data_IF_910572932955
#
_entry.id   IF_910572932955
#
_cell.length_a   1.000
_cell.length_b   1.000
_cell.length_c   1.000
_cell.angle_alpha   90.00
_cell.angle_beta   90.00
_cell.angle_gamma   90.00
#
_symmetry.space_group_name_H-M   'P 1'
#
loop_
_entity.id
_entity.type
_entity.pdbx_description
1 polymer ?
#
# COMPACT_ATOMS: atom_id res chain seq x y z
N UNK A 1 24.64 52.94 36.02
CA UNK A 1 24.96 52.25 37.24
C UNK A 1 24.49 50.80 37.20
N UNK A 2 25.16 50.15 36.39
CA UNK A 2 24.99 48.59 36.45
C UNK A 2 26.00 47.79 36.20
N UNK A 3 27.25 47.56 36.58
CA UNK A 3 28.07 46.64 35.30
C UNK A 3 27.32 45.44 34.41
N UNK A 4 28.35 45.11 33.53
CA UNK A 4 28.20 43.91 32.62
C UNK A 4 28.87 42.86 33.34
N UNK A 5 29.13 41.79 33.74
CA UNK A 5 30.59 40.65 33.53
C UNK A 5 29.26 40.18 32.68
N UNK A 6 30.78 39.80 32.12
CA UNK A 6 30.87 39.38 30.80
C UNK A 6 31.17 37.50 31.21
N UNK A 7 30.92 36.52 30.79
CA UNK A 7 31.12 35.27 30.52
C UNK A 7 30.83 34.37 29.60
N UNK A 8 32.33 34.63 29.28
CA UNK A 8 32.82 33.72 28.02
C UNK A 8 32.15 32.43 27.85
N UNK A 9 31.34 31.73 27.05
CA UNK A 9 30.86 30.57 26.72
C UNK A 9 31.64 30.23 25.29
N UNK A 10 32.61 29.03 25.48
CA UNK A 10 33.41 28.36 24.44
C UNK A 10 32.39 27.95 23.58
N UNK A 11 32.42 28.23 21.90
CA UNK A 11 32.10 27.02 21.05
C UNK A 11 33.01 26.11 21.48
N UNK A 12 32.11 24.95 21.60
CA UNK A 12 32.94 23.81 21.23
C UNK A 12 32.21 23.58 19.61
N UNK A 13 32.66 23.58 18.14
CA UNK A 13 32.42 23.52 17.12
C UNK A 13 32.44 21.58 17.17
N UNK A 14 31.44 20.73 17.46
CA UNK A 14 31.63 19.19 16.97
C UNK A 14 31.17 19.31 15.77
N UNK A 15 32.09 19.60 14.48
CA UNK A 15 31.34 18.98 13.39
C UNK A 15 31.37 17.40 13.45
N UNK A 16 29.99 16.73 13.86
CA UNK A 16 30.09 15.40 13.19
C UNK A 16 29.37 15.16 12.12
N UNK A 17 30.02 15.38 10.94
CA UNK A 17 29.97 15.08 9.67
C UNK A 17 29.68 13.31 9.72
N UNK A 18 28.54 12.95 10.30
CA UNK A 18 28.26 11.53 9.77
C UNK A 18 28.03 11.60 8.02
N UNK A 19 29.21 11.30 7.99
CA UNK A 19 29.14 10.35 6.11
C UNK A 19 27.77 9.71 6.07
N UNK A 20 26.67 10.43 5.52
CA UNK A 20 25.64 9.49 5.14
C UNK A 20 26.25 8.23 4.59
N UNK A 21 25.37 6.84 4.89
CA UNK A 21 25.83 5.85 4.73
C UNK A 21 25.36 5.39 3.49
N UNK A 22 26.16 5.73 2.20
CA UNK A 22 25.61 5.33 0.95
C UNK A 22 24.82 4.02 0.68
N UNK A 23 25.00 3.01 1.69
CA UNK A 23 24.08 1.79 1.32
C UNK A 23 22.98 1.88 1.86
N UNK A 24 22.27 2.84 2.46
CA UNK A 24 21.16 3.00 3.18
C UNK A 24 20.10 3.12 2.24
N UNK A 25 19.42 1.93 1.50
CA UNK A 25 18.09 2.04 0.79
C UNK A 25 17.18 3.35 1.36
N UNK A 26 17.60 4.42 0.42
CA UNK A 26 16.84 5.68 0.64
C UNK A 26 14.98 5.19 0.34
N UNK A 27 14.39 4.64 1.64
CA UNK A 27 13.23 4.34 1.76
C UNK A 27 12.50 5.74 0.73
N UNK A 28 11.69 5.01 -0.23
CA UNK A 28 11.06 6.22 -1.04
C UNK A 28 9.86 6.67 -0.63
N UNK A 29 10.10 7.57 -0.07
CA UNK A 29 8.54 8.53 0.58
C UNK A 29 7.73 8.61 -0.78
N UNK A 30 6.43 7.79 -1.08
CA UNK A 30 5.81 7.91 -1.92
C UNK A 30 4.88 9.30 -2.05
N UNK A 31 4.63 9.80 -0.56
CA UNK A 31 4.20 10.68 0.02
C UNK A 31 4.72 11.99 -1.10
N UNK A 32 6.34 12.44 -0.86
CA UNK A 32 6.71 13.51 -1.21
C UNK A 32 6.92 13.27 -3.06
N UNK A 33 6.93 12.23 -3.86
CA UNK A 33 6.98 11.82 -4.64
C UNK A 33 5.34 12.18 -5.17
N UNK A 34 4.56 12.26 -4.45
CA UNK A 34 3.06 12.43 -5.21
C UNK A 34 2.83 13.81 -4.80
N UNK A 35 3.36 14.59 -3.94
CA UNK A 35 3.20 15.70 -3.70
C UNK A 35 4.05 16.69 -4.69
N UNK A 36 5.45 16.18 -5.20
CA UNK A 36 6.34 16.62 -6.31
C UNK A 36 5.28 16.49 -7.73
N UNK A 37 4.62 15.79 -7.71
CA UNK A 37 3.98 15.50 -9.27
C UNK A 37 3.00 16.32 -9.13
N UNK A 38 2.34 16.83 -8.26
CA UNK A 38 0.77 17.32 -8.21
C UNK A 38 1.04 18.62 -8.51
N UNK A 39 2.46 19.19 -7.40
CA UNK A 39 3.01 20.42 -8.07
C UNK A 39 3.33 20.41 -9.06
N UNK A 40 4.18 19.76 -9.78
CA UNK A 40 4.52 19.78 -11.23
C UNK A 40 3.23 20.20 -12.33
N UNK A 41 2.41 19.12 -12.03
CA UNK A 41 1.30 19.15 -12.98
C UNK A 41 0.57 20.37 -12.78
N UNK A 42 0.26 20.82 -11.36
CA UNK A 42 0.00 22.63 -10.93
C UNK A 42 0.33 23.54 -12.05
N UNK A 43 1.62 23.62 -11.72
CA UNK A 43 2.38 24.43 -12.43
C UNK A 43 2.77 23.95 -13.91
N UNK A 44 2.09 23.24 -14.51
CA UNK A 44 2.44 22.97 -16.03
C UNK A 44 0.71 23.35 -16.57
N UNK A 45 -0.50 23.52 -15.55
CA UNK A 45 -1.78 23.79 -16.61
C UNK A 45 -1.75 25.07 -15.50
N UNK A 46 -0.70 25.85 -15.06
CA UNK A 46 -1.43 27.35 -15.04
C UNK A 46 -0.39 28.20 -15.95
N UNK A 47 0.93 27.68 -16.17
CA UNK A 47 1.86 27.86 -17.45
C UNK A 47 1.25 28.00 -18.49
N UNK A 48 0.25 26.79 -19.25
CA UNK A 48 -0.21 26.73 -19.80
C UNK A 48 -1.34 27.61 -20.63
N UNK A 49 -2.60 27.66 -19.31
CA UNK A 49 -3.35 28.49 -18.99
C UNK A 49 -2.56 30.06 -19.12
N UNK A 50 -1.93 30.07 -18.60
CA UNK A 50 -1.33 31.62 -18.86
C UNK A 50 -0.54 31.91 -20.16
N UNK A 51 0.15 31.34 -20.69
CA UNK A 51 0.65 31.48 -22.17
C UNK A 51 -0.80 31.77 -23.14
N UNK A 52 -1.77 30.73 -22.81
CA UNK A 52 -2.98 31.03 -24.02
C UNK A 52 -3.39 32.19 -23.57
N UNK A 53 -3.48 33.00 -22.55
CA UNK A 53 -4.51 34.13 -22.15
C UNK A 53 -3.69 34.93 -22.78
N UNK A 54 -2.42 35.06 -22.23
CA UNK A 54 -1.19 36.05 -23.00
C UNK A 54 -1.48 36.29 -24.53
N UNK A 55 -0.97 34.98 -25.45
CA UNK A 55 -1.49 34.89 -26.72
C UNK A 55 -2.90 35.52 -27.14
N UNK A 56 -3.64 34.97 -26.56
CA UNK A 56 -5.11 36.10 -26.70
C UNK A 56 -5.04 37.21 -26.49
N UNK A 57 -4.91 37.66 -25.30
CA UNK A 57 -4.41 39.40 -25.32
C UNK A 57 -3.63 40.44 -26.19
N UNK A 58 -2.29 39.62 -26.92
CA UNK A 58 -1.66 40.12 -27.60
C UNK A 58 -2.27 39.41 -29.18
N UNK A 59 -3.33 39.43 -29.34
CA UNK A 59 -3.97 38.53 -30.83
C UNK A 59 -2.92 37.74 -31.47
N UNK A 60 -2.12 37.01 -31.12
CA UNK A 60 -0.62 36.18 -31.49
C UNK A 60 -0.94 34.85 -31.10
N UNK A 61 -0.33 33.67 -32.03
CA UNK A 61 -0.33 32.75 -31.22
C UNK A 61 0.86 32.11 -30.57
N UNK A 62 0.45 31.29 -29.37
CA UNK A 62 1.64 31.07 -28.08
C UNK A 62 3.01 30.41 -28.47
N UNK A 63 3.08 29.95 -29.67
CA UNK A 63 4.49 29.41 -30.49
C UNK A 63 4.96 31.38 -31.00
N UNK A 64 4.34 32.07 -30.87
CA UNK A 64 5.14 33.11 -31.22
C UNK A 64 5.67 34.18 -30.13
N UNK A 65 4.81 33.74 -28.70
CA UNK A 65 5.57 34.35 -27.57
C UNK A 65 6.75 34.37 -27.27
N UNK A 66 7.55 35.16 -27.12
CA UNK A 66 8.75 35.40 -26.87
C UNK A 66 9.58 34.84 -25.79
N UNK A 67 10.89 34.42 -25.83
CA UNK A 67 11.56 33.53 -24.66
C UNK A 67 11.44 34.63 -23.20
N UNK A 68 11.27 35.95 -23.16
CA UNK A 68 11.43 36.68 -21.74
C UNK A 68 9.78 36.72 -21.23
N UNK A 69 9.09 36.62 -22.14
CA UNK A 69 7.35 36.47 -21.87
C UNK A 69 7.28 35.18 -21.11
N UNK A 70 7.70 34.03 -21.73
CA UNK A 70 7.63 32.73 -21.69
C UNK A 70 8.27 32.35 -20.20
N UNK A 71 9.68 32.72 -19.62
CA UNK A 71 10.26 32.65 -18.87
C UNK A 71 9.28 33.66 -17.52
N UNK A 72 8.61 34.79 -18.03
CA UNK A 72 8.33 34.84 -16.89
C UNK A 72 6.75 34.87 -16.50
N UNK A 73 6.09 34.04 -17.56
CA UNK A 73 4.99 33.17 -17.29
C UNK A 73 5.60 31.74 -16.10
N UNK A 74 6.60 31.33 -16.91
CA UNK A 74 7.25 29.99 -15.68
C UNK A 74 7.20 30.44 -14.36
N UNK A 75 8.11 31.52 -14.36
CA UNK A 75 8.34 32.12 -13.12
C UNK A 75 6.79 32.34 -12.04
N UNK A 76 6.13 32.72 -12.47
CA UNK A 76 4.72 33.19 -12.34
C UNK A 76 3.72 32.09 -11.84
N UNK A 77 3.98 30.89 -13.05
CA UNK A 77 3.56 29.85 -12.32
C UNK A 77 4.01 28.95 -11.18
N UNK A 78 5.42 28.80 -11.03
CA UNK A 78 5.47 28.36 -10.00
C UNK A 78 5.51 29.05 -8.44
N UNK A 79 5.10 30.47 -8.29
CA UNK A 79 5.08 31.12 -7.58
C UNK A 79 3.42 31.31 -7.27
N UNK A 80 2.65 30.90 -7.69
CA UNK A 80 1.67 30.56 -7.73
C UNK A 80 0.86 29.74 -6.71
N UNK A 81 1.87 28.66 -7.38
CA UNK A 81 1.28 27.18 -7.01
C UNK A 81 1.87 26.96 -5.15
N UNK A 82 1.27 27.37 -4.38
CA UNK A 82 1.56 27.34 -2.83
C UNK A 82 1.45 25.50 -2.45
N UNK A 83 2.42 25.86 -1.75
CA UNK A 83 2.67 24.11 -0.38
C UNK A 83 1.70 23.78 0.03
N UNK A 84 0.21 24.56 0.26
CA UNK A 84 -0.59 24.30 1.12
C UNK A 84 -1.66 23.81 0.13
N UNK A 85 -2.02 24.45 -1.36
CA UNK A 85 -2.64 24.28 -1.98
C UNK A 85 -2.18 22.63 -2.46
N UNK A 86 -1.12 22.79 -2.81
CA UNK A 86 -0.66 21.12 -2.86
C UNK A 86 -0.91 20.08 -2.32
N UNK A 87 -0.92 20.24 -0.91
CA UNK A 87 -1.53 19.32 0.42
C UNK A 87 -2.83 19.50 0.28
N UNK A 88 -3.65 20.41 -0.31
CA UNK A 88 -4.77 19.73 0.06
C UNK A 88 -5.53 18.97 -1.08
N UNK A 89 -4.89 19.43 -2.39
CA UNK A 89 -5.19 18.55 -3.19
C UNK A 89 -4.37 16.85 -3.05
N UNK A 90 -3.58 16.73 -2.16
CA UNK A 90 -3.24 15.44 -1.94
C UNK A 90 -4.20 14.75 -0.80
N UNK A 91 -4.47 15.69 0.16
CA UNK A 91 -5.26 15.27 0.95
C UNK A 91 -6.88 14.78 0.68
N UNK A 92 -6.88 15.78 -0.30
CA UNK A 92 -8.55 15.64 -1.08
C UNK A 92 -8.17 13.87 -2.01
N UNK A 93 -7.71 13.56 -3.11
CA UNK A 93 -6.80 12.73 -3.32
C UNK A 93 -7.05 11.16 -2.56
N UNK A 94 -6.58 11.14 -1.30
CA UNK A 94 -6.37 10.79 -0.22
C UNK A 94 -7.74 9.76 0.34
N UNK A 95 -8.49 10.84 0.07
CA UNK A 95 -10.18 10.53 0.65
C UNK A 95 -10.13 10.09 -0.39
N UNK A 96 -10.54 10.45 -1.71
CA UNK A 96 -11.22 10.02 -3.08
C UNK A 96 -10.62 8.46 -3.08
N UNK A 97 -10.06 7.95 -3.24
CA UNK A 97 -9.09 7.04 -2.95
C UNK A 97 -10.24 5.82 -2.13
N UNK A 98 -10.53 5.92 -1.02
CA UNK A 98 -11.18 4.98 0.26
C UNK A 98 -12.44 5.16 -1.00
N UNK A 99 -13.49 6.54 -0.87
CA UNK A 99 -14.19 6.29 -1.67
C UNK A 99 -14.51 5.62 -2.85
N UNK A 100 -13.80 5.76 -3.95
CA UNK A 100 -13.47 4.86 -5.09
C UNK A 100 -13.39 3.57 -4.68
N UNK A 101 -12.55 3.07 -3.91
CA UNK A 101 -12.18 1.71 -3.56
C UNK A 101 -13.86 1.34 -3.30
N UNK A 102 -14.55 1.97 -2.16
CA UNK A 102 -15.80 1.69 -2.08
C UNK A 102 -17.02 1.80 -3.05
N UNK A 103 -16.69 2.16 -3.95
CA UNK A 103 -18.20 2.57 -4.99
C UNK A 103 -17.14 1.39 -6.34
N UNK A 104 -16.05 0.72 -6.41
CA UNK A 104 -16.03 -0.36 -7.06
C UNK A 104 -15.65 -1.59 -6.40
N UNK A 105 -16.19 -2.08 -5.72
CA UNK A 105 -16.11 -3.28 -4.48
C UNK A 105 -16.79 -4.01 -5.72
N UNK A 106 -16.02 -5.17 -6.07
CA UNK A 106 -16.73 -6.30 -6.81
C UNK A 106 -17.82 -6.83 -6.29
N UNK A 107 -18.77 -7.38 -7.24
CA UNK A 107 -19.97 -8.22 -6.74
C UNK A 107 -19.63 -9.52 -5.92
N UNK A 108 -20.29 -9.77 -5.65
CA UNK A 108 -20.57 -10.76 -3.88
C UNK A 108 -19.03 -10.34 -3.08
N UNK A 109 -18.44 -10.10 -3.21
CA UNK A 109 -17.40 -9.24 -1.88
C UNK A 109 -17.92 -9.35 -0.48
N UNK A 110 -18.98 -8.53 -0.46
CA UNK A 110 -19.32 -8.45 1.21
C UNK A 110 -20.42 -9.60 1.33
N UNK A 111 -20.96 -9.88 0.74
CA UNK A 111 -22.37 -11.17 0.98
C UNK A 111 -20.71 -12.56 1.18
N UNK A 112 -20.05 -12.50 0.11
CA UNK A 112 -18.98 -13.91 0.67
C UNK A 112 -18.18 -13.70 1.73
N UNK A 113 -17.62 -12.09 1.90
CA UNK A 113 -17.06 -12.11 3.74
C UNK A 113 -18.06 -12.40 5.07
N UNK A 114 -18.98 -12.15 4.54
CA UNK A 114 -20.22 -12.15 5.81
C UNK A 114 -20.61 -13.58 6.11
N UNK A 115 -20.74 -13.86 4.71
CA UNK A 115 -21.04 -16.18 4.93
C UNK A 115 -19.62 -16.67 5.42
N UNK A 116 -18.47 -16.29 5.39
CA UNK A 116 -17.26 -16.72 5.91
C UNK A 116 -17.16 -16.55 7.60
N UNK A 117 -17.62 -15.09 7.42
CA UNK A 117 -17.69 -15.00 8.97
C UNK A 117 -19.18 -15.62 9.91
N UNK A 118 -19.88 -16.00 9.41
CA UNK A 118 -21.12 -17.00 9.49
C UNK A 118 -20.94 -18.39 9.61
N UNK A 119 -20.34 -19.17 8.52
CA UNK A 119 -19.49 -20.82 8.59
C UNK A 119 -18.91 -20.99 9.74
N UNK A 120 -17.64 -19.44 10.05
CA UNK A 120 -16.85 -19.89 11.01
C UNK A 120 -16.41 -18.58 12.05
N UNK A 121 -17.17 -18.59 13.08
CA UNK A 121 -17.69 -17.63 14.45
C UNK A 121 -16.63 -17.44 14.82
N UNK A 122 -15.06 -17.92 14.68
CA UNK A 122 -13.88 -17.22 15.43
C UNK A 122 -12.74 -17.32 14.33
N UNK A 123 -13.42 -16.61 13.10
CA UNK A 123 -12.24 -16.37 12.04
C UNK A 123 -11.83 -15.16 12.21
N UNK A 124 -10.98 -14.58 11.97
CA UNK A 124 -10.37 -13.04 12.22
C UNK A 124 -10.13 -12.56 10.66
N UNK A 125 -10.34 -12.01 10.69
CA UNK A 125 -10.40 -11.46 9.11
C UNK A 125 -9.97 -9.75 8.87
N UNK A 126 -8.39 -9.94 8.25
CA UNK A 126 -7.71 -9.05 8.09
C UNK A 126 -7.54 -8.56 6.40
N UNK A 127 -7.36 -7.32 6.30
CA UNK A 127 -6.93 -6.60 4.85
C UNK A 127 -5.57 -5.93 4.55
N UNK A 128 -4.62 -6.53 3.91
CA UNK A 128 -3.51 -6.45 3.42
C UNK A 128 -3.82 -5.43 2.13
N UNK A 129 -2.94 -4.55 2.08
CA UNK A 129 -2.59 -3.82 0.99
C UNK A 129 -1.01 -3.20 1.10
N UNK A 130 -0.26 -3.38 -0.14
CA UNK A 130 0.63 -2.47 -0.81
C UNK A 130 0.72 -0.93 -0.81
N UNK A 131 -0.73 -0.42 -0.67
CA UNK A 131 -0.73 0.76 -0.48
C UNK A 131 -1.23 1.41 0.73
N UNK A 132 -1.79 3.01 0.63
CA UNK A 132 -2.48 3.71 1.73
C UNK A 132 -3.58 3.93 1.92
N UNK A 133 -4.37 3.10 0.85
CA UNK A 133 -6.04 2.68 0.69
C UNK A 133 -6.16 1.28 1.58
N UNK A 134 -6.45 2.15 3.07
CA UNK A 134 -7.08 1.45 4.32
C UNK A 134 -8.34 1.15 4.27
N UNK A 135 -8.82 0.12 4.37
CA UNK A 135 -10.21 -0.66 4.56
C UNK A 135 -10.69 -0.41 5.98
N UNK A 136 -9.88 0.23 6.76
CA UNK A 136 -10.76 0.52 7.95
C UNK A 136 -11.37 1.82 7.89
N UNK A 137 -10.28 2.77 7.21
CA UNK A 137 -11.38 4.31 6.81
C UNK A 137 -12.22 4.16 5.91
N UNK A 138 -12.60 3.20 5.40
CA UNK A 138 -14.14 2.74 3.89
C UNK A 138 -15.24 2.88 5.32
N UNK A 139 -15.83 3.77 5.11
CA UNK A 139 -17.52 3.96 5.97
C UNK A 139 -18.09 3.07 6.34
N UNK A 140 -18.48 2.66 5.26
CA UNK A 140 -19.94 1.64 5.62
C UNK A 140 -20.09 0.48 5.60
N UNK A 141 -19.56 -0.22 4.04
CA UNK A 141 -19.23 -1.18 3.50
C UNK A 141 -18.18 -2.31 3.73
N UNK A 142 -17.24 -1.65 3.93
CA UNK A 142 -15.99 -2.85 4.20
C UNK A 142 -15.34 -2.67 5.88
N UNK A 143 -15.28 -1.74 6.26
CA UNK A 143 -14.77 -1.25 7.54
C UNK A 143 -15.26 -2.49 8.40
N UNK A 144 -16.53 -2.69 8.81
CA UNK A 144 -16.81 -3.88 9.61
C UNK A 144 -16.78 -5.04 9.07
N UNK A 145 -16.30 -5.59 8.54
CA UNK A 145 -15.56 -6.54 7.80
C UNK A 145 -14.77 -7.09 8.00
N UNK A 146 -13.47 -6.29 8.40
CA UNK A 146 -11.64 -6.73 8.75
C UNK A 146 -12.07 -6.05 10.35
N UNK A 147 -11.27 -6.88 11.28
CA UNK A 147 -10.73 -6.93 12.34
C UNK A 147 -9.28 -6.10 12.27
N UNK A 148 -8.89 -6.12 11.05
CA UNK A 148 -7.34 -5.26 11.69
C UNK A 148 -7.24 -4.84 9.48
N UNK A 149 -6.41 -4.27 9.63
CA UNK A 149 -5.48 -4.44 8.41
C UNK A 149 -3.84 -3.97 8.34
N UNK A 150 -3.35 -4.48 7.34
CA UNK A 150 -1.80 -3.93 7.36
C UNK A 150 -1.97 -2.95 5.95
N UNK A 151 -1.13 -2.25 6.37
CA UNK A 151 -0.72 -1.03 4.82
C UNK A 151 0.43 -1.05 5.00
N UNK A 152 1.08 -1.45 3.40
CA UNK A 152 2.95 -1.11 3.46
C UNK A 152 2.89 0.40 3.73
N UNK A 153 2.05 1.08 3.08
CA UNK A 153 2.59 2.72 3.40
C UNK A 153 2.54 3.72 4.81
N UNK A 154 1.43 2.43 5.52
CA UNK A 154 1.49 3.16 6.80
C UNK A 154 2.29 2.30 7.98
N UNK A 155 2.58 0.88 7.62
CA UNK A 155 3.10 -0.01 8.93
C UNK A 155 4.61 -0.07 8.09
N UNK A 156 5.00 0.13 7.58
CA UNK A 156 6.58 0.32 6.82
C UNK A 156 7.59 0.69 8.58
N UNK A 157 7.01 1.86 9.56
CA UNK A 157 7.61 1.96 10.78
C UNK A 157 7.75 0.89 11.47
N UNK A 158 6.85 -0.20 11.70
CA UNK A 158 6.65 -1.18 12.24
C UNK A 158 8.02 -2.35 12.19
N UNK A 159 7.31 -2.26 10.57
CA UNK A 159 8.06 -3.57 10.51
C UNK A 159 9.62 -3.29 10.19
N UNK A 160 10.08 -1.86 10.09
CA UNK A 160 11.76 -2.10 10.62
C UNK A 160 11.47 -1.71 11.53
N UNK A 161 10.87 -1.93 13.10
CA UNK A 161 11.27 -1.90 14.58
C UNK A 161 10.95 -3.44 14.91
N UNK A 162 10.93 -4.50 13.96
CA UNK A 162 10.76 -5.67 14.59
C UNK A 162 12.14 -6.49 14.30
N UNK A 163 12.48 -6.66 14.75
CA UNK A 163 14.12 -7.95 15.49
C UNK A 163 14.25 -8.71 14.49
N UNK A 164 13.35 -9.06 13.90
CA UNK A 164 13.63 -10.14 12.47
C UNK A 164 14.38 -9.81 11.58
N UNK A 165 13.70 -8.63 11.33
CA UNK A 165 14.17 -7.49 10.39
C UNK A 165 15.31 -6.51 10.33
N UNK A 166 15.76 -6.31 11.75
CA UNK A 166 16.96 -5.76 11.93
C UNK A 166 18.19 -6.60 11.69
N UNK A 167 18.40 -7.73 11.73
CA UNK A 167 19.05 -8.93 11.75
C UNK A 167 18.86 -9.34 10.37
N UNK A 168 18.47 -9.25 9.30
CA UNK A 168 18.66 -9.72 7.87
C UNK A 168 19.71 -8.78 7.14
N UNK A 169 20.10 -9.17 6.77
CA UNK A 169 20.82 -8.26 5.24
C UNK A 169 20.29 -7.68 4.79
N UNK A 170 21.12 -6.98 4.20
CA UNK A 170 20.19 -5.39 3.10
C UNK A 170 19.63 -6.16 2.03
N UNK A 171 20.37 -7.20 1.32
CA UNK A 171 19.74 -7.51 0.25
C UNK A 171 18.45 -8.66 0.88
N UNK A 172 18.53 -9.27 1.95
CA UNK A 172 17.40 -9.91 2.43
C UNK A 172 16.54 -8.79 3.04
N UNK A 173 16.66 -7.66 3.12
CA UNK A 173 15.47 -6.90 3.58
C UNK A 173 15.06 -5.73 2.51
N UNK A 174 15.71 -6.13 1.19
CA UNK A 174 14.86 -5.41 0.15
C UNK A 174 13.55 -6.45 -0.36
N UNK A 175 13.58 -7.88 0.17
CA UNK A 175 12.17 -8.40 -0.12
C UNK A 175 11.20 -7.47 0.59
N UNK A 176 10.65 -6.70 0.78
CA UNK A 176 9.52 -5.54 1.18
C UNK A 176 8.38 -6.36 1.46
N UNK A 177 8.20 -7.19 0.27
CA UNK A 177 6.86 -7.55 0.40
C UNK A 177 6.47 -8.78 1.15
N UNK A 178 7.10 -9.49 1.51
CA UNK A 178 6.86 -10.78 2.40
C UNK A 178 6.69 -10.35 3.92
N UNK A 179 7.27 -8.87 3.94
CA UNK A 179 7.13 -8.11 5.46
C UNK A 179 5.90 -8.28 5.81
N UNK A 180 4.99 -7.04 5.09
CA UNK A 180 3.49 -6.97 4.97
C UNK A 180 2.64 -8.32 5.98
N UNK A 181 3.15 -9.45 5.09
CA UNK A 181 2.55 -10.79 5.20
C UNK A 181 2.73 -11.30 6.44
N UNK A 182 3.91 -10.91 7.02
CA UNK A 182 4.61 -11.40 8.33
C UNK A 182 3.98 -10.50 9.63
N UNK A 183 4.27 -9.54 9.32
CA UNK A 183 3.30 -8.30 9.98
C UNK A 183 1.63 -8.35 10.42
N UNK A 184 0.91 -8.80 9.14
CA UNK A 184 -0.39 -9.62 9.21
C UNK A 184 -0.39 -10.41 10.12
N UNK A 185 -0.07 -11.91 9.67
CA UNK A 185 0.62 -12.78 10.67
C UNK A 185 0.26 -12.85 12.14
N UNK A 186 1.29 -11.48 12.53
CA UNK A 186 1.61 -11.24 13.99
C UNK A 186 0.21 -10.54 14.55
N UNK A 187 -0.31 -9.31 13.58
CA UNK A 187 -1.28 -8.83 14.30
C UNK A 187 -2.60 -10.17 14.42
N UNK A 188 -2.69 -10.60 13.20
CA UNK A 188 -3.92 -11.81 13.40
C UNK A 188 -3.95 -12.27 14.64
N UNK A 189 -2.51 -12.80 14.88
CA UNK A 189 -2.19 -13.72 16.59
C UNK A 189 -2.24 -12.82 17.29
N UNK A 190 -2.13 -11.69 17.68
CA UNK A 190 -2.51 -10.40 18.50
C UNK A 190 -4.10 -10.59 18.97
N UNK A 191 -4.69 -9.86 17.88
CA UNK A 191 -5.90 -10.12 17.90
C UNK A 191 -7.16 -11.27 18.41
N UNK A 192 -6.25 -12.58 18.07
CA UNK A 192 -6.54 -13.94 18.65
C UNK A 192 -6.37 -14.09 19.81
N UNK A 193 -4.72 -13.60 20.41
CA UNK A 193 -4.85 -13.95 21.90
C UNK A 193 -5.67 -13.00 23.30
N UNK A 194 -6.15 -12.02 22.41
CA UNK A 194 -7.26 -10.81 22.92
C UNK A 194 -8.33 -11.37 22.93
N UNK A 195 -8.87 -11.85 22.33
CA UNK A 195 -10.12 -12.56 21.96
C UNK A 195 -10.24 -13.46 22.75
N UNK A 196 -9.00 -14.36 23.09
CA UNK A 196 -8.83 -15.55 23.71
C UNK A 196 -9.22 -14.85 25.44
N UNK A 197 -8.85 -14.70 25.76
CA UNK A 197 -8.78 -13.98 27.33
C UNK A 197 -10.17 -13.07 27.45
N UNK A 198 -10.87 -12.74 26.74
CA UNK A 198 -11.81 -12.37 27.02
C UNK A 198 -12.99 -13.49 27.04
N UNK A 199 -12.84 -14.38 26.23
CA UNK A 199 -13.53 -15.69 26.70
C UNK A 199 -13.16 -16.26 28.01
N UNK A 200 -11.76 -16.23 28.38
CA UNK A 200 -11.50 -17.11 29.29
C UNK A 200 -12.04 -16.26 30.84
N UNK A 201 -12.12 -15.30 31.02
CA UNK A 201 -12.74 -14.03 31.81
C UNK A 201 -14.16 -14.25 32.17
N UNK A 202 -14.94 -15.07 30.91
CA UNK A 202 -16.24 -15.70 31.05
C UNK A 202 -16.82 -16.48 31.31
N UNK A 203 -15.77 -17.60 31.16
CA UNK A 203 -16.04 -18.90 30.73
C UNK A 203 -15.32 -19.89 31.33
N UNK A 204 -14.19 -19.74 32.36
CA UNK A 204 -13.64 -20.79 32.67
C UNK A 204 -13.03 -22.21 32.01
N UNK A 205 -12.51 -21.65 31.19
CA UNK A 205 -12.43 -23.01 30.19
C UNK A 205 -10.94 -23.05 30.13
N UNK A 206 -10.12 -24.50 30.25
CA UNK A 206 -8.66 -24.36 29.72
C UNK A 206 -8.46 -24.41 28.63
N UNK A 207 -6.94 -24.36 28.16
CA UNK A 207 -6.66 -23.91 27.05
C UNK A 207 -6.44 -25.19 26.18
N UNK A 208 -6.91 -25.10 25.27
CA UNK A 208 -6.81 -25.65 24.42
C UNK A 208 -6.46 -24.76 23.38
N UNK A 209 -4.62 -25.49 22.54
CA UNK A 209 -3.63 -25.08 22.18
C UNK A 209 -4.60 -24.79 20.93
N UNK A 210 -4.85 -23.15 20.14
CA UNK A 210 -5.57 -22.77 18.73
C UNK A 210 -4.35 -23.32 17.82
N UNK A 211 -4.66 -23.98 17.46
CA UNK A 211 -3.50 -24.45 15.87
C UNK A 211 -4.64 -23.44 14.75
N UNK A 212 -3.51 -22.87 14.44
CA UNK A 212 -3.81 -21.91 13.30
C UNK A 212 -3.40 -21.76 11.96
N UNK A 213 -4.91 -21.37 11.31
CA UNK A 213 -4.43 -22.04 9.74
C UNK A 213 -4.86 -20.25 8.83
N UNK A 214 -3.91 -20.02 8.52
CA UNK A 214 -4.11 -18.73 7.43
C UNK A 214 -4.83 -19.08 6.20
N UNK A 215 -5.63 -18.64 5.62
CA UNK A 215 -5.95 -18.50 4.07
C UNK A 215 -5.27 -17.00 3.85
N UNK A 216 -4.58 -16.98 2.37
CA UNK A 216 -4.80 -15.70 2.26
C UNK A 216 -5.21 -15.50 0.46
N UNK A 217 -5.94 -14.33 0.71
CA UNK A 217 -6.79 -14.38 -0.53
C UNK A 217 -6.51 -13.07 -1.68
N UNK A 218 -5.91 -13.08 -2.72
CA UNK A 218 -5.48 -11.60 -3.59
C UNK A 218 -5.65 -12.07 -5.04
N UNK A 219 -5.31 -11.82 -5.79
CA UNK A 219 -4.94 -11.49 -7.33
C UNK A 219 -3.78 -11.41 -7.93
N UNK A 220 -2.77 -11.02 -7.19
CA UNK A 220 -1.16 -11.09 -8.32
C UNK A 220 -0.71 -12.47 -7.19
N UNK A 221 0.45 -13.40 -8.35
CA UNK A 221 0.51 -14.27 -7.80
C UNK A 221 1.81 -14.20 -7.38
N UNK A 222 2.66 -13.35 -7.91
CA UNK A 222 4.15 -12.62 -7.01
C UNK A 222 3.89 -12.45 -5.50
N UNK A 223 2.83 -11.56 -5.63
CA UNK A 223 2.86 -10.75 -4.23
C UNK A 223 1.63 -11.44 -3.12
N UNK A 224 0.32 -11.73 -3.89
CA UNK A 224 -0.53 -12.53 -2.56
C UNK A 224 -0.38 -13.63 -2.58
N UNK A 225 0.23 -14.98 -3.49
CA UNK A 225 0.16 -16.37 -3.97
C UNK A 225 1.73 -16.68 -3.15
N UNK A 226 3.12 -15.93 -3.90
CA UNK A 226 3.97 -16.22 -3.48
C UNK A 226 4.62 -15.75 -2.34
N UNK A 227 4.50 -14.16 -1.52
CA UNK A 227 4.73 -13.50 -0.79
C UNK A 227 3.72 -14.43 0.67
N UNK A 228 2.76 -14.53 0.22
CA UNK A 228 1.68 -15.51 1.15
C UNK A 228 2.16 -16.47 1.95
N UNK A 229 2.53 -17.30 0.86
CA UNK A 229 2.95 -18.67 1.05
C UNK A 229 4.30 -18.73 1.85
N UNK A 230 5.26 -18.12 1.18
CA UNK A 230 6.35 -17.71 2.24
C UNK A 230 6.41 -17.83 3.50
N UNK A 231 5.87 -17.34 3.45
CA UNK A 231 4.79 -16.77 5.53
C UNK A 231 4.21 -17.69 6.17
N UNK A 232 3.97 -18.86 5.44
CA UNK A 232 2.67 -20.09 5.49
C UNK A 232 1.71 -20.72 5.60
N UNK A 233 0.99 -19.20 4.57
CA UNK A 233 -0.31 -19.60 4.29
C UNK A 233 -0.75 -20.36 3.13
N UNK A 234 -1.99 -20.90 3.18
CA UNK A 234 -2.87 -21.29 2.49
C UNK A 234 -2.81 -20.38 1.57
N UNK A 235 -3.57 -20.59 0.03
CA UNK A 235 -3.14 -19.03 -1.24
C UNK A 235 -4.32 -19.71 -1.83
N UNK A 236 -5.23 -18.38 -2.06
CA UNK A 236 -6.85 -18.86 -3.04
C UNK A 236 -6.18 -17.41 -3.98
N UNK A 237 -5.80 -18.04 -5.36
CA UNK A 237 -5.76 -16.83 -6.29
C UNK A 237 -7.13 -16.27 -6.93
N UNK A 238 -7.72 -15.15 -6.92
CA UNK A 238 -8.71 -14.71 -7.36
C UNK A 238 -8.35 -14.30 -9.03
N UNK A 239 -8.80 -15.31 -9.59
CA UNK A 239 -8.62 -14.85 -11.31
C UNK A 239 -10.04 -14.33 -12.02
N UNK A 240 -10.60 -13.69 -11.21
CA UNK A 240 -12.05 -12.51 -12.19
C UNK A 240 -12.10 -12.49 -13.93
N UNK A 241 -13.19 -12.01 -14.48
CA UNK A 241 -13.68 -11.81 -15.75
C UNK A 241 -12.66 -11.43 -15.54
N UNK A 242 -12.38 -10.91 -17.35
CA UNK A 242 -11.37 -10.06 -17.69
C UNK A 242 -12.28 -8.58 -17.66
N UNK A 243 -13.19 -8.46 -17.97
CA UNK A 243 -14.47 -7.05 -17.45
C UNK A 243 -13.82 -6.56 -16.69
N UNK A 244 -13.41 -7.09 -15.44
CA UNK A 244 -13.05 -6.02 -14.17
C UNK A 244 -11.60 -5.71 -13.73
N UNK A 245 -10.76 -5.89 -15.31
CA UNK A 245 -9.39 -5.13 -15.52
C UNK A 245 -8.52 -5.13 -14.27
N UNK A 246 -8.37 -6.67 -13.98
CA UNK A 246 -7.38 -6.72 -12.54
C UNK A 246 -5.83 -6.35 -13.00
N UNK A 247 -5.06 -5.80 -12.51
CA UNK A 247 -3.57 -4.96 -13.31
C UNK A 247 -2.78 -5.99 -12.92
N UNK A 248 -2.94 -7.23 -11.77
CA UNK A 248 -2.20 -8.36 -11.99
C UNK A 248 -2.16 -9.04 -12.69
N UNK A 249 -3.28 -9.36 -13.73
CA UNK A 249 -3.26 -10.15 -14.65
C UNK A 249 -2.39 -9.62 -15.92
N UNK A 250 -2.37 -8.54 -15.91
CA UNK A 250 -2.18 -7.44 -17.10
C UNK A 250 -0.49 -8.24 -17.15
N UNK A 251 -0.03 -7.90 -15.93
CA UNK A 251 1.50 -8.17 -15.58
C UNK A 251 1.91 -9.41 -15.85
N UNK A 252 1.02 -10.28 -15.73
CA UNK A 252 1.39 -11.70 -15.79
C UNK A 252 1.32 -11.98 -17.50
N UNK A 253 0.48 -10.90 -17.65
CA UNK A 253 0.12 -11.24 -19.56
C UNK A 253 1.95 -10.29 -20.23
N UNK A 254 2.30 -9.64 -19.06
CA UNK A 254 3.65 -9.11 -19.92
C UNK A 254 3.46 -7.33 -20.60
N UNK A 255 2.19 -6.87 -19.87
CA UNK A 255 1.67 -6.04 -19.90
C UNK A 255 1.63 -4.60 -18.95
N UNK A 256 1.66 -3.40 -18.71
CA UNK A 256 1.28 -2.71 -17.92
C UNK A 256 -0.07 -1.39 -18.27
N UNK A 257 -0.62 -1.27 -17.71
CA UNK A 257 -1.53 -0.32 -17.89
C UNK A 257 -0.63 0.97 -18.42
N UNK A 258 -1.18 1.81 -19.13
CA UNK A 258 -0.89 2.99 -19.77
C UNK A 258 -0.74 4.26 -18.34
N UNK A 259 -0.96 4.11 -17.41
CA UNK A 259 -0.91 4.81 -16.30
C UNK A 259 0.47 4.67 -15.33
N UNK A 260 0.58 2.98 -15.70
CA UNK A 260 1.86 2.07 -14.94
C UNK A 260 3.31 3.26 -14.77
N UNK A 261 4.13 3.46 -13.46
CA UNK A 261 5.30 3.41 -14.00
C UNK A 261 6.48 2.71 -13.77
N UNK A 262 6.18 1.12 -14.01
CA UNK A 262 6.51 0.33 -13.51
C UNK A 262 7.98 0.59 -14.95
N UNK A 263 9.45 -0.11 -14.63
CA UNK A 263 10.14 -0.60 -15.56
C UNK A 263 10.21 -1.77 -16.40
N UNK A 264 10.63 -2.02 -17.64
CA UNK A 264 10.87 -3.14 -17.98
C UNK A 264 11.66 -4.41 -17.07
N UNK A 265 12.48 -3.64 -15.87
CA UNK A 265 13.32 -5.02 -15.70
C UNK A 265 12.11 -5.33 -14.37
N UNK A 266 11.49 -3.95 -13.66
CA UNK A 266 10.61 -4.58 -12.51
C UNK A 266 9.20 -5.42 -12.76
N UNK A 267 8.81 -5.30 -14.19
CA UNK A 267 7.88 -5.89 -14.79
C UNK A 267 8.68 -7.72 -15.25
N UNK A 268 9.71 -7.52 -15.54
CA UNK A 268 11.06 -8.66 -15.76
C UNK A 268 10.68 -9.55 -13.98
N UNK A 269 11.53 -8.88 -13.27
CA UNK A 269 11.04 -9.15 -12.28
C UNK A 269 9.81 -10.12 -11.13
N UNK A 270 9.15 -9.44 -11.59
CA UNK A 270 7.54 -9.89 -11.62
C UNK A 270 7.03 -11.17 -12.26
N UNK A 271 7.30 -10.52 -13.55
CA UNK A 271 7.24 -12.31 -13.95
C UNK A 271 7.69 -13.17 -13.61
N UNK A 272 9.01 -13.23 -13.09
CA UNK A 272 9.47 -14.34 -12.76
C UNK A 272 9.56 -14.70 -11.89
N UNK A 273 8.75 -13.92 -10.54
CA UNK A 273 8.36 -14.54 -9.06
C UNK A 273 6.77 -14.42 -9.43
N UNK A 274 5.92 -14.65 -10.44
CA UNK A 274 4.64 -14.82 -10.97
C UNK A 274 4.89 -16.06 -11.12
N UNK A 275 5.94 -16.82 -11.98
CA UNK A 275 6.13 -17.89 -12.41
C UNK A 275 6.31 -19.04 -11.16
N UNK A 276 7.28 -18.64 -10.46
CA UNK A 276 7.86 -19.40 -9.24
C UNK A 276 6.60 -19.46 -8.30
N UNK A 277 5.59 -18.65 -8.17
CA UNK A 277 4.45 -18.81 -7.39
C UNK A 277 3.69 -19.83 -8.28
N UNK A 278 3.07 -20.23 -9.30
CA UNK A 278 2.31 -20.96 -10.04
C UNK A 278 2.13 -22.49 -8.94
N UNK A 279 3.09 -23.08 -8.72
CA UNK A 279 2.53 -24.24 -8.24
C UNK A 279 2.15 -24.41 -6.31
N UNK A 280 2.58 -22.83 -5.78
CA UNK A 280 2.08 -22.59 -4.57
C UNK A 280 0.35 -22.46 -4.39
N UNK A 281 -0.57 -21.91 -5.35
CA UNK A 281 -1.96 -21.96 -5.56
C UNK A 281 -2.81 -22.84 -5.54
N UNK A 282 -3.54 -22.80 -3.92
CA UNK A 282 -3.86 -23.93 -3.23
C UNK A 282 -5.54 -24.07 -3.97
N UNK A 283 -6.00 -23.31 -4.21
CA UNK A 283 -6.92 -22.49 -4.78
C UNK A 283 -7.08 -21.66 -5.79
N UNK A 284 -7.76 -22.07 -7.01
CA UNK A 284 -8.17 -20.75 -7.80
C UNK A 284 -9.92 -20.58 -7.79
N UNK A 285 -9.97 -18.73 -7.78
CA UNK A 285 -11.90 -19.00 -8.05
C UNK A 285 -11.88 -17.74 -9.32
N UNK A 286 -13.22 -18.05 -9.71
CA UNK A 286 -13.29 -16.82 -10.95
C UNK A 286 -14.20 -16.02 -10.68
N UNK A 287 -15.04 -16.00 -9.24
CA UNK A 287 -15.92 -15.52 -8.95
C UNK A 287 -16.01 -15.35 -7.09
N UNK A 288 -16.13 -14.13 -6.68
CA UNK A 288 -15.98 -13.95 -4.85
C UNK A 288 -16.85 -14.81 -4.36
N UNK A 289 -18.21 -15.34 -5.43
CA UNK A 289 -19.18 -16.09 -4.09
C UNK A 289 -18.94 -17.98 -4.06
N UNK A 290 -17.66 -17.59 -4.98
CA UNK A 290 -16.83 -19.27 -4.45
C UNK A 290 -16.14 -19.42 -2.97
N UNK A 291 -15.70 -18.20 -2.54
CA UNK A 291 -14.62 -17.97 -1.78
C UNK A 291 -15.16 -18.81 -0.59
N UNK A 292 -16.33 -18.69 0.08
CA UNK A 292 -17.01 -19.03 1.39
C UNK A 292 -16.14 -20.74 0.89
N UNK A 293 -17.33 -21.65 0.18
CA UNK A 293 -16.93 -22.42 -0.28
C UNK A 293 -15.51 -23.55 -0.26
N UNK A 294 -14.31 -22.37 -0.82
CA UNK A 294 -13.43 -22.59 -0.94
C UNK A 294 -12.07 -22.60 0.70
N UNK A 295 -12.64 -21.89 1.10
CA UNK A 295 -12.44 -21.11 2.22
C UNK A 295 -12.14 -22.78 3.49
N UNK A 296 -13.42 -23.24 3.28
CA UNK A 296 -14.49 -23.95 4.25
C UNK A 296 -13.47 -25.83 3.71
N UNK A 297 -13.62 -25.81 2.53
CA UNK A 297 -12.60 -27.01 1.85
C UNK A 297 -10.96 -26.90 2.39
N UNK A 298 -10.44 -25.53 2.34
CA UNK A 298 -9.16 -25.55 2.65
C UNK A 298 -8.72 -25.44 4.24
N UNK A 299 -10.04 -25.18 5.09
CA UNK A 299 -9.44 -25.26 6.42
C UNK A 299 -9.37 -26.56 7.04
N UNK A 300 -11.11 -27.66 6.34
CA UNK A 300 -10.95 -28.54 6.70
C UNK A 300 -10.34 -29.86 6.57
N UNK A 301 -9.14 -29.81 5.25
CA UNK A 301 -8.52 -30.53 4.75
C UNK A 301 -9.58 -31.49 3.92
N UNK A 302 -9.47 -31.30 2.14
CA UNK A 302 -9.24 -32.82 1.59
C UNK A 302 -8.46 -33.52 2.21
N UNK A 303 -9.04 -34.65 2.71
CA UNK A 303 -8.22 -35.99 2.88
C UNK A 303 -7.46 -36.11 1.73
N UNK A 304 -6.63 -36.21 1.18
CA UNK A 304 -6.22 -36.23 -0.02
C UNK A 304 -6.53 -38.04 -0.33
N UNK A 305 -7.57 -38.05 -0.94
CA UNK A 305 -7.82 -39.64 -1.87
C UNK A 305 -6.51 -39.72 -2.74
#
# INVERSE_FOLDING_TARGET
>A
DIAAEGADVGASSSDDNKAEDPLKPTTVNHKEIRLAAIRKKMEEFILDTKLKQTADDWATDVDDLTAPVIKSAEKWARTTVHSSVVQAVYNAWEMERHHAAERHLFPDAISAIKQIQSDNPNVIIGAVTDGSANPMLMVFSLMPLFDFTVSWEDDIANVQQMEQFQELSAVDQSDELSWIYRLAVQKGKEMSALTSEIKKKNDNEENDDIEWCWVHVGDDLAYDVGGAATCGAKTVLVDLSPEYGQTARLRLEGKVPEWSTESEDELGAHGKMSKNAMDKVDARIQTLSQLPEVINELLNGKADE
#
